data_IF_117913933046
#
_entry.id   IF_117913933046
#
_cell.length_a   1.000
_cell.length_b   1.000
_cell.length_c   1.000
_cell.angle_alpha   90.00
_cell.angle_beta   90.00
_cell.angle_gamma   90.00
#
_symmetry.space_group_name_H-M   'P 1'
#
loop_
_entity.id
_entity.type
_entity.pdbx_description
1 polymer ?
#
# COMPACT_ATOMS: atom_id res chain seq x y z
N UNK A 1 12.14 -6.61 12.08
CA UNK A 1 11.23 -5.86 12.63
C UNK A 1 11.18 -4.45 12.30
N UNK A 2 10.54 -3.77 11.36
CA UNK A 2 10.42 -2.79 10.51
C UNK A 2 9.45 -1.36 11.88
N UNK A 3 10.31 -0.91 12.65
CA UNK A 3 10.22 0.23 13.43
C UNK A 3 9.56 1.68 13.06
N UNK A 4 9.51 1.86 12.02
CA UNK A 4 8.90 2.53 11.07
C UNK A 4 7.39 3.40 10.95
N UNK A 5 6.66 2.12 11.53
CA UNK A 5 5.07 2.22 11.97
C UNK A 5 5.30 2.99 13.34
N UNK A 6 4.00 3.88 13.40
CA UNK A 6 4.31 4.26 14.02
C UNK A 6 3.49 3.94 15.37
N UNK A 7 4.37 3.77 16.88
CA UNK A 7 3.44 3.79 18.25
C UNK A 7 2.08 4.94 18.88
N UNK A 8 1.28 4.02 18.32
CA UNK A 8 -0.45 4.70 18.67
C UNK A 8 -1.17 4.60 17.16
N UNK A 9 -0.38 4.55 16.02
CA UNK A 9 -0.90 4.16 14.82
C UNK A 9 -1.37 2.93 13.91
N UNK A 10 -0.94 1.89 15.14
CA UNK A 10 -1.05 0.70 15.07
C UNK A 10 0.37 -0.45 13.96
N UNK A 11 0.71 -1.33 14.40
CA UNK A 11 1.69 -1.80 13.66
C UNK A 11 1.70 -2.47 12.12
N UNK A 12 2.29 -2.51 11.59
CA UNK A 12 2.32 -3.38 10.13
C UNK A 12 2.37 -4.95 10.13
N UNK A 13 1.41 -5.50 9.82
CA UNK A 13 1.19 -6.80 10.13
C UNK A 13 1.67 -7.90 8.72
N UNK A 14 0.96 -7.18 7.96
CA UNK A 14 1.73 -8.09 6.71
C UNK A 14 1.97 -7.61 5.63
N UNK A 15 2.99 -7.59 4.29
CA UNK A 15 3.51 -6.41 3.65
C UNK A 15 2.91 -7.38 2.45
N UNK A 16 1.93 -6.68 1.30
CA UNK A 16 2.16 -7.26 0.18
C UNK A 16 3.45 -6.85 -1.14
N UNK A 17 3.78 -7.19 -2.36
CA UNK A 17 4.67 -6.98 -3.31
C UNK A 17 4.07 -7.01 -4.70
N UNK A 18 4.18 -6.33 -5.50
CA UNK A 18 3.94 -6.54 -6.79
C UNK A 18 4.33 -7.95 -7.78
N UNK A 19 5.03 -9.02 -6.36
CA UNK A 19 5.37 -10.48 -6.79
C UNK A 19 4.00 -11.14 -6.88
N UNK A 20 3.22 -10.38 -5.50
CA UNK A 20 2.21 -11.40 -5.23
C UNK A 20 0.76 -10.81 -6.09
N UNK A 21 0.72 -9.88 -6.64
CA UNK A 21 0.09 -9.17 -7.80
C UNK A 21 0.17 -9.97 -9.24
N UNK A 22 1.39 -10.20 -9.68
CA UNK A 22 1.62 -11.44 -10.79
C UNK A 22 1.29 -12.66 -10.78
N UNK A 23 1.17 -13.03 -9.45
CA UNK A 23 1.51 -14.50 -9.18
C UNK A 23 -0.35 -14.90 -9.42
N UNK A 24 -1.07 -13.56 -8.72
CA UNK A 24 -2.78 -14.08 -9.13
C UNK A 24 -3.44 -13.39 -10.36
N UNK A 25 -2.57 -13.32 -11.17
CA UNK A 25 -2.53 -12.78 -12.91
C UNK A 25 -3.68 -14.07 -13.27
N UNK A 26 -4.53 -13.28 -13.91
CA UNK A 26 -5.99 -13.96 -14.18
C UNK A 26 -6.94 -13.33 -15.50
N UNK A 27 -6.37 -13.81 -17.02
CA UNK A 27 -6.47 -12.58 -18.00
C UNK A 27 -8.44 -13.13 -18.23
N UNK A 28 -8.87 -14.50 -17.49
CA UNK A 28 -10.18 -14.79 -17.76
C UNK A 28 -11.21 -13.69 -16.59
N UNK A 29 -10.64 -13.35 -15.38
CA UNK A 29 -11.67 -12.40 -14.42
C UNK A 29 -10.73 -11.39 -14.72
N UNK A 30 -11.41 -10.61 -14.77
CA UNK A 30 -11.50 -8.60 -15.06
C UNK A 30 -10.65 -7.58 -14.11
N UNK A 31 -10.83 -8.67 -12.77
CA UNK A 31 -10.61 -7.75 -11.06
C UNK A 31 -8.77 -8.72 -10.91
N UNK A 32 -8.55 -9.73 -12.30
CA UNK A 32 -7.01 -9.78 -11.85
C UNK A 32 -5.99 -9.96 -12.64
N UNK A 33 -6.89 -9.19 -13.83
CA UNK A 33 -5.94 -8.39 -15.32
C UNK A 33 -4.86 -7.49 -14.83
N UNK A 34 -3.81 -7.98 -15.36
CA UNK A 34 -2.62 -7.26 -14.52
C UNK A 34 -2.27 -6.18 -16.19
N UNK A 35 -2.21 -5.06 -16.27
CA UNK A 35 -2.14 -4.02 -17.00
C UNK A 35 -0.37 -4.17 -18.02
N UNK A 36 -1.02 -4.36 -19.09
CA UNK A 36 0.67 -4.66 -19.98
C UNK A 36 1.78 -3.80 -19.63
N UNK A 37 1.48 -2.65 -19.28
CA UNK A 37 2.98 -1.76 -19.26
C UNK A 37 3.05 -2.11 -17.61
N UNK A 38 2.37 -2.63 -16.65
CA UNK A 38 2.96 -2.70 -15.22
C UNK A 38 3.78 -4.06 -15.23
N UNK A 39 3.33 -4.81 -16.30
CA UNK A 39 3.88 -6.02 -16.63
C UNK A 39 5.34 -5.77 -17.01
N UNK A 40 5.75 -5.15 -18.35
CA UNK A 40 6.72 -4.56 -18.59
C UNK A 40 7.48 -3.96 -17.71
N UNK A 41 7.41 -2.65 -16.47
CA UNK A 41 8.20 -2.56 -15.52
C UNK A 41 8.40 -3.56 -14.41
N UNK A 42 7.29 -4.34 -14.74
CA UNK A 42 7.74 -5.62 -13.40
C UNK A 42 9.21 -6.85 -13.80
N UNK A 43 8.97 -6.59 -15.37
CA UNK A 43 10.05 -7.48 -15.61
C UNK A 43 11.32 -6.76 -16.13
N UNK A 44 11.16 -5.72 -16.18
CA UNK A 44 12.62 -4.65 -15.96
C UNK A 44 12.65 -4.44 -14.79
N UNK A 45 12.20 -4.58 -13.73
CA UNK A 45 12.79 -4.63 -12.86
C UNK A 45 12.55 -2.67 -12.18
N UNK A 46 12.20 -2.14 -13.09
CA UNK A 46 12.01 -0.95 -13.26
C UNK A 46 10.93 -0.12 -12.39
N UNK A 47 11.85 -0.41 -11.25
CA UNK A 47 10.99 0.27 -9.66
C UNK A 47 11.83 1.68 -9.26
N UNK A 48 12.45 2.11 -9.70
CA UNK A 48 13.22 3.33 -9.60
C UNK A 48 13.62 3.50 -8.18
N UNK A 49 13.07 4.54 -7.45
CA UNK A 49 13.78 4.78 -5.89
C UNK A 49 12.51 4.17 -4.75
N UNK A 50 11.39 3.83 -5.84
CA UNK A 50 10.10 3.19 -4.92
C UNK A 50 10.74 1.96 -4.04
N UNK A 51 10.96 1.17 -4.48
CA UNK A 51 11.49 -0.39 -4.06
C UNK A 51 11.87 -0.16 -2.77
N UNK A 52 11.92 -1.20 -2.09
CA UNK A 52 12.56 -1.90 -0.96
C UNK A 52 13.79 -2.31 -0.75
N UNK A 53 14.13 -1.92 -0.04
CA UNK A 53 15.92 -2.40 0.42
C UNK A 53 16.19 -3.89 -0.27
N UNK A 54 15.56 -4.78 -0.30
CA UNK A 54 15.51 -6.02 -0.71
C UNK A 54 15.47 -6.11 -2.28
N UNK A 55 15.29 -4.97 -3.01
CA UNK A 55 14.70 -4.53 -4.44
C UNK A 55 12.77 -5.24 -4.77
N UNK A 56 11.84 -5.66 -3.65
CA UNK A 56 10.66 -5.98 -3.71
C UNK A 56 9.89 -4.41 -3.62
N UNK A 57 9.52 -4.24 -4.86
CA UNK A 57 8.11 -3.38 -5.49
C UNK A 57 6.67 -3.17 -4.26
N UNK A 58 6.79 -2.68 -3.20
CA UNK A 58 5.61 -2.51 -1.82
C UNK A 58 4.40 -2.21 -2.88
N UNK A 59 2.95 -3.25 -2.65
CA UNK A 59 1.92 -2.33 -2.85
C UNK A 59 1.40 -2.18 -1.94
N UNK A 60 0.47 -3.04 -0.92
CA UNK A 60 -0.30 -2.89 0.34
C UNK A 60 0.71 -3.47 1.58
N UNK A 61 -0.17 -2.93 2.61
CA UNK A 61 -0.06 -3.65 3.90
C UNK A 61 -1.20 -3.16 4.73
N UNK A 62 -1.26 -3.92 6.13
CA UNK A 62 -2.32 -4.26 6.94
C UNK A 62 -1.95 -3.66 8.24
N UNK A 63 -2.36 -2.96 8.90
CA UNK A 63 -2.31 -2.55 10.30
C UNK A 63 -3.19 -2.51 11.41
N UNK A 64 -2.92 -2.37 12.42
CA UNK A 64 -3.66 -2.68 13.39
C UNK A 64 -4.77 -1.61 13.59
N UNK A 65 -4.45 -0.41 13.06
CA UNK A 65 -5.27 0.81 13.20
C UNK A 65 -6.98 0.68 13.39
N UNK A 66 -7.49 0.99 14.05
CA UNK A 66 -9.23 1.11 13.92
C UNK A 66 -9.69 1.30 12.58
N UNK A 67 -10.72 1.59 11.80
CA UNK A 67 -11.27 1.82 10.27
C UNK A 67 -12.33 1.25 10.42
N UNK A 68 -13.64 2.11 10.15
CA UNK A 68 -14.79 2.18 9.84
C UNK A 68 -15.44 2.57 8.32
N UNK A 69 -16.20 2.68 8.14
CA UNK A 69 -17.37 3.09 6.81
C UNK A 69 -16.73 4.40 6.80
N UNK A 70 -16.41 4.46 5.13
CA UNK A 70 -16.52 6.02 4.92
C UNK A 70 -14.48 6.80 5.50
N UNK A 71 -13.92 5.64 6.11
CA UNK A 71 -12.09 6.10 6.18
C UNK A 71 -11.42 5.75 4.40
N UNK A 72 -12.12 5.29 3.36
CA UNK A 72 -11.14 5.16 2.50
C UNK A 72 -10.86 6.37 2.24
N UNK A 73 -9.91 6.32 1.55
CA UNK A 73 -9.27 7.20 0.88
C UNK A 73 -8.27 8.50 2.11
N UNK A 74 -8.20 7.88 3.20
CA UNK A 74 -7.89 8.73 4.56
C UNK A 74 -6.47 8.33 4.48
N UNK A 75 -5.57 9.55 4.83
CA UNK A 75 -4.32 9.38 5.09
C UNK A 75 -3.84 8.51 5.85
N UNK A 76 -2.45 7.88 5.87
CA UNK A 76 -2.04 6.72 6.62
C UNK A 76 -0.77 7.60 7.21
N UNK A 77 -0.28 8.16 8.19
CA UNK A 77 0.77 8.90 8.44
C UNK A 77 1.72 8.02 9.65
N UNK A 78 3.11 7.81 9.80
CA UNK A 78 4.15 7.58 10.65
C UNK A 78 3.80 8.24 12.07
N UNK A 79 4.62 7.85 13.08
CA UNK A 79 4.64 8.75 14.34
C UNK A 79 5.36 9.84 14.10
N UNK A 80 6.05 10.62 12.98
CA UNK A 80 6.43 11.81 13.08
C UNK A 80 5.76 12.41 11.78
N UNK A 81 4.38 12.20 11.01
CA UNK A 81 3.50 13.07 10.82
C UNK A 81 3.73 13.09 9.27
N UNK A 82 4.28 12.05 9.16
CA UNK A 82 4.97 11.66 7.00
C UNK A 82 3.94 10.68 6.86
N UNK A 83 3.59 10.61 5.75
CA UNK A 83 2.38 10.09 4.99
C UNK A 83 3.06 8.88 4.20
N UNK A 84 2.84 7.76 5.10
CA UNK A 84 3.20 6.48 4.25
C UNK A 84 2.06 5.79 3.39
N UNK A 85 1.22 5.60 3.74
CA UNK A 85 -0.05 5.27 2.64
C UNK A 85 -0.92 5.65 2.86
N UNK A 86 -2.43 5.29 1.89
CA UNK A 86 -3.30 5.20 1.87
C UNK A 86 -4.84 4.61 2.46
N UNK A 87 -5.56 4.65 3.52
CA UNK A 87 -6.40 3.66 3.70
C UNK A 87 -7.28 3.54 2.76
N UNK A 88 -8.33 2.17 2.24
CA UNK A 88 -8.45 1.62 1.28
C UNK A 88 -9.67 0.65 1.87
N UNK A 89 -9.16 -0.27 2.26
CA UNK A 89 -10.60 -1.48 3.22
C UNK A 89 -10.05 -1.80 4.48
N UNK A 90 -10.68 -2.80 4.92
CA UNK A 90 -10.51 -4.07 6.27
C UNK A 90 -10.43 -4.82 6.14
N UNK A 91 -9.89 -6.12 6.64
CA UNK A 91 -10.17 -7.66 6.59
C UNK A 91 -11.63 -8.06 6.91
N UNK A 92 -12.13 -9.28 6.60
CA UNK A 92 -13.54 -9.53 6.79
C UNK A 92 -13.85 -9.51 8.15
N UNK A 93 -12.73 -9.92 9.30
CA UNK A 93 -12.77 -9.90 10.50
C UNK A 93 -13.10 -8.23 10.98
N UNK A 94 -12.46 -7.20 10.33
CA UNK A 94 -13.18 -5.95 10.79
C UNK A 94 -14.24 -5.43 10.01
N UNK A 95 -15.08 -6.14 9.54
CA UNK A 95 -16.34 -6.03 9.33
C UNK A 95 -17.13 -5.34 10.61
N UNK A 96 -17.09 -6.42 11.61
CA UNK A 96 -17.94 -6.11 13.55
C UNK A 96 -17.03 -5.15 14.33
N UNK A 97 -15.85 -4.46 13.38
CA UNK A 97 -15.27 -3.16 14.26
C UNK A 97 -16.06 -2.24 14.29
N UNK A 98 -17.16 -1.95 13.81
CA UNK A 98 -17.84 -0.76 13.59
C UNK A 98 -18.66 -0.99 15.05
N UNK A 99 -19.01 -1.67 15.73
CA UNK A 99 -19.47 -2.24 17.37
C UNK A 99 -18.80 -2.30 18.34
N UNK A 100 -17.98 -3.22 17.71
CA UNK A 100 -16.49 -3.28 18.70
C UNK A 100 -15.09 -4.30 18.36
N UNK A 101 -14.16 -2.95 18.59
CA UNK A 101 -13.04 -3.34 17.94
C UNK A 101 -12.20 -4.03 18.38
N UNK A 102 -11.64 -5.31 17.83
CA UNK A 102 -11.24 -6.70 18.01
C UNK A 102 -9.79 -6.26 17.39
N UNK A 103 -8.43 -5.79 18.17
CA UNK A 103 -7.26 -5.39 17.96
C UNK A 103 -6.38 -7.16 17.16
N UNK A 104 -6.42 -7.87 17.91
CA UNK A 104 -6.15 -9.37 17.58
C UNK A 104 -6.74 -9.72 15.87
N UNK A 105 -7.78 -9.53 15.77
CA UNK A 105 -8.58 -9.86 14.27
C UNK A 105 -8.77 -8.98 13.26
N UNK A 106 -8.55 -7.74 13.69
CA UNK A 106 -9.14 -6.48 12.73
C UNK A 106 -7.97 -5.89 12.19
N UNK A 107 -8.20 -5.84 10.70
CA UNK A 107 -6.83 -5.28 9.89
C UNK A 107 -7.42 -4.27 9.63
N UNK A 108 -6.83 -2.94 9.26
CA UNK A 108 -7.09 -1.56 8.22
C UNK A 108 -5.85 -2.23 7.11
N UNK A 109 -6.66 -2.13 5.23
CA UNK A 109 -6.01 -2.75 4.57
C UNK A 109 -5.34 -1.07 3.83
N UNK A 110 -3.98 -0.80 3.70
CA UNK A 110 -3.40 0.48 3.03
C UNK A 110 -2.83 0.14 1.96
N UNK A 111 -2.78 0.96 0.95
CA UNK A 111 -2.05 0.99 -0.18
C UNK A 111 -0.79 1.79 0.21
N UNK A 112 0.28 1.66 -0.47
CA UNK A 112 1.88 1.49 0.23
C UNK A 112 2.09 2.70 -0.95
N UNK A 113 2.59 4.16 0.24
CA UNK A 113 2.37 5.92 -0.69
C UNK A 113 3.44 5.39 -1.90
N UNK A 114 4.50 4.86 -1.44
CA UNK A 114 5.53 4.09 -2.19
C UNK A 114 5.00 3.59 -4.03
N UNK A 115 3.09 2.50 -4.01
CA UNK A 115 3.47 1.77 -5.04
C UNK A 115 2.73 3.49 -5.41
N UNK A 116 1.80 4.13 -4.68
CA UNK A 116 1.13 4.98 -5.47
C UNK A 116 2.20 6.52 -6.22
N UNK A 117 3.32 6.87 -5.48
CA UNK A 117 4.22 7.13 -6.33
C UNK A 117 4.99 6.53 -7.27
N UNK A 118 4.74 5.36 -7.46
CA UNK A 118 5.63 4.55 -8.34
C UNK A 118 5.03 4.75 -9.55
N UNK A 119 3.42 3.97 -9.23
CA UNK A 119 2.49 4.48 -10.32
C UNK A 119 2.32 6.37 -11.11
N UNK A 120 2.30 6.92 -10.28
CA UNK A 120 2.42 8.49 -11.34
C UNK A 120 3.43 8.05 -11.79
N UNK A 121 4.60 7.85 -11.41
CA UNK A 121 6.47 8.06 -12.15
C UNK A 121 6.02 7.43 -12.98
N UNK A 122 6.08 5.99 -12.96
CA UNK A 122 6.86 4.92 -14.17
C UNK A 122 5.89 4.68 -15.01
N UNK A 123 4.38 4.23 -14.83
CA UNK A 123 3.16 4.01 -15.17
C UNK A 123 2.62 4.92 -15.82
N UNK A 124 2.40 6.17 -15.26
CA UNK A 124 1.40 7.34 -16.16
C UNK A 124 1.99 7.96 -16.39
N UNK A 125 3.87 8.19 -16.36
CA UNK A 125 4.48 9.52 -16.82
C UNK A 125 4.63 10.74 -15.89
N UNK A 126 4.08 10.61 -15.24
CA UNK A 126 2.94 12.05 -14.24
C UNK A 126 4.35 12.18 -12.96
N UNK A 127 5.24 11.80 -13.54
CA UNK A 127 7.18 12.57 -12.26
C UNK A 127 7.22 13.46 -12.25
N UNK A 128 6.53 14.43 -12.68
CA UNK A 128 6.69 15.85 -12.68
C UNK A 128 6.07 16.55 -11.45
N UNK A 129 4.94 15.82 -10.87
CA UNK A 129 4.10 16.17 -9.68
C UNK A 129 5.02 15.82 -8.57
N UNK A 130 6.02 14.97 -8.77
CA UNK A 130 6.67 14.38 -7.42
C UNK A 130 7.46 15.99 -7.26
N UNK A 131 8.24 16.89 -8.38
CA UNK A 131 8.82 17.64 -7.97
C UNK A 131 8.43 19.13 -6.81
N UNK A 132 6.95 18.25 -6.91
CA UNK A 132 6.20 19.30 -5.74
C UNK A 132 6.01 19.09 -4.28
N UNK A 133 6.43 18.00 -4.29
CA UNK A 133 6.14 16.88 -3.01
C UNK A 133 7.67 16.82 -2.31
N UNK A 134 7.67 17.26 -0.81
CA UNK A 134 8.49 16.71 -0.22
C UNK A 134 8.32 15.32 0.26
N UNK A 135 9.77 14.66 -0.37
CA UNK A 135 9.64 13.06 -0.11
C UNK A 135 10.76 12.69 0.61
N UNK A 136 10.65 12.26 1.84
CA UNK A 136 11.65 11.78 2.45
C UNK A 136 11.67 10.26 2.22
N UNK A 137 13.28 9.98 2.51
CA UNK A 137 13.72 8.13 2.00
C UNK A 137 14.19 7.59 3.29
#
# INVERSE_FOLDING_TARGET
RDRSVSRGLGDVYKRQTLDGVMEKEDSTNWEFVVPTRLKELYAAKDFGRYKTSDGKMPVAFSTTTHSTGGNSGSPVMNADGELIGINFDRNWEGVGGDIQYLPDYQRSIIVDIRYVLFIMDKYAGAGYLLDEMEIEE
#
